data_IF_287344386462
#
_entry.id   IF_287344386462
#
_cell.length_a   1.000
_cell.length_b   1.000
_cell.length_c   1.000
_cell.angle_alpha   90.00
_cell.angle_beta   90.00
_cell.angle_gamma   90.00
#
_symmetry.space_group_name_H-M   'P 1'
#
loop_
_entity.id
_entity.type
_entity.pdbx_description
1 polymer ?
#
# COMPACT_ATOMS: atom_id res chain seq x y z
N UNK A 1 22.78 -17.29 23.85
CA UNK A 1 21.80 -17.47 23.03
C UNK A 1 21.77 -17.67 21.79
N UNK A 2 21.53 -18.22 21.01
CA UNK A 2 21.06 -18.50 19.32
C UNK A 2 20.22 -17.36 19.09
N UNK A 3 20.74 -16.32 18.37
CA UNK A 3 20.20 -14.95 17.46
C UNK A 3 18.91 -15.81 16.75
N UNK A 4 17.61 -16.24 17.36
CA UNK A 4 16.82 -16.54 16.33
C UNK A 4 16.28 -15.61 15.01
N UNK A 5 16.88 -14.77 14.70
CA UNK A 5 16.16 -13.58 13.91
C UNK A 5 16.93 -14.31 11.97
N UNK A 6 17.55 -15.66 11.94
CA UNK A 6 18.26 -16.08 10.44
C UNK A 6 17.06 -16.70 10.06
N UNK A 7 16.57 -16.29 9.35
CA UNK A 7 16.12 -16.82 7.64
C UNK A 7 14.29 -16.68 7.55
N UNK A 8 13.49 -15.61 7.96
CA UNK A 8 12.54 -15.39 7.14
C UNK A 8 12.83 -14.33 6.06
N UNK A 9 12.97 -14.73 4.92
CA UNK A 9 13.29 -13.66 3.79
C UNK A 9 12.50 -12.35 4.15
N UNK A 10 12.56 -11.30 3.61
CA UNK A 10 12.07 -9.69 4.24
C UNK A 10 10.62 -10.02 3.90
N UNK A 11 10.11 -10.68 2.61
CA UNK A 11 8.92 -10.90 2.87
C UNK A 11 8.17 -11.53 3.88
N UNK A 12 8.65 -12.46 4.07
CA UNK A 12 8.30 -13.77 5.09
C UNK A 12 8.05 -13.09 6.28
N UNK A 13 8.59 -11.88 7.10
CA UNK A 13 8.96 -11.62 7.97
C UNK A 13 7.87 -10.17 8.08
N UNK A 14 8.01 -9.36 6.93
CA UNK A 14 6.32 -8.64 6.72
C UNK A 14 5.52 -9.11 6.32
N UNK A 15 4.65 -10.52 6.24
CA UNK A 15 3.95 -11.12 5.48
C UNK A 15 3.38 -11.62 7.48
N UNK A 16 4.69 -12.01 7.95
CA UNK A 16 3.76 -12.48 9.45
C UNK A 16 3.71 -11.06 10.30
N UNK A 17 4.63 -9.66 10.02
CA UNK A 17 4.07 -8.73 10.62
C UNK A 17 2.20 -7.99 10.61
N UNK A 18 2.31 -7.92 9.03
CA UNK A 18 0.80 -7.75 8.95
C UNK A 18 -0.21 -8.38 9.04
N UNK A 19 0.09 -10.03 8.75
CA UNK A 19 -1.13 -10.54 9.60
C UNK A 19 -1.13 -11.14 11.34
N UNK A 20 -0.19 -10.22 12.32
CA UNK A 20 -0.27 -10.47 13.64
C UNK A 20 -1.39 -9.85 13.87
N UNK A 21 -1.90 -8.22 13.48
CA UNK A 21 -2.81 -7.94 14.18
C UNK A 21 -4.57 -8.95 13.96
N UNK A 22 -5.53 -8.32 15.07
CA UNK A 22 -6.56 -9.05 15.26
C UNK A 22 -7.65 -8.75 14.00
N UNK A 23 -8.09 -9.63 13.44
CA UNK A 23 -9.08 -9.57 12.30
C UNK A 23 -8.55 -9.54 11.28
N UNK A 24 -6.60 -9.52 11.16
CA UNK A 24 -5.88 -9.70 9.53
C UNK A 24 -6.68 -10.33 8.64
N UNK A 25 -6.83 -10.72 7.48
CA UNK A 25 -6.57 -11.50 6.62
C UNK A 25 -5.42 -11.69 5.45
N UNK A 26 -5.34 -12.92 4.95
CA UNK A 26 -4.23 -13.01 4.02
C UNK A 26 -4.07 -12.02 2.95
N UNK A 27 -5.34 -11.60 2.63
CA UNK A 27 -5.23 -10.59 1.38
C UNK A 27 -4.49 -8.87 2.31
N UNK A 28 -4.82 -8.84 3.72
CA UNK A 28 -3.80 -7.62 4.26
C UNK A 28 -1.92 -8.06 4.34
N UNK A 29 -1.46 -9.32 3.70
CA UNK A 29 -0.28 -9.08 3.55
C UNK A 29 0.03 -9.00 2.24
N UNK A 30 -0.71 -9.12 1.55
CA UNK A 30 -0.64 -8.79 0.02
C UNK A 30 0.06 -7.83 -0.57
N UNK A 31 1.02 -8.02 -1.84
CA UNK A 31 1.39 -6.25 -2.22
C UNK A 31 0.55 -5.55 -2.83
N UNK A 32 0.07 -4.18 -1.99
CA UNK A 32 -0.25 -3.33 -2.50
C UNK A 32 0.13 -2.15 -3.75
N UNK A 33 1.37 -2.37 -4.23
CA UNK A 33 2.01 -1.31 -4.69
C UNK A 33 2.56 -2.50 -6.00
N UNK A 34 2.86 -1.42 -6.84
CA UNK A 34 3.54 -2.64 -8.28
C UNK A 34 4.64 -1.47 -8.37
N UNK A 35 5.83 -1.71 -8.56
CA UNK A 35 7.04 -0.68 -9.13
C UNK A 35 7.30 -1.47 -10.16
N UNK A 36 7.90 -0.12 -11.52
CA UNK A 36 8.14 -0.45 -12.66
C UNK A 36 9.18 0.60 -12.84
N UNK A 37 10.33 0.19 -13.50
CA UNK A 37 11.44 1.26 -13.65
C UNK A 37 11.68 1.66 -15.37
N UNK A 38 11.78 2.64 -15.37
CA UNK A 38 12.06 3.84 -16.81
C UNK A 38 12.66 4.25 -16.73
N UNK A 39 13.97 4.43 -17.83
CA UNK A 39 14.32 5.55 -17.33
C UNK A 39 15.58 6.62 -16.14
N UNK A 40 15.92 5.41 -15.76
CA UNK A 40 16.42 5.51 -13.96
C UNK A 40 15.40 6.41 -13.00
N UNK A 41 13.97 6.17 -13.61
CA UNK A 41 12.80 6.81 -12.65
C UNK A 41 11.93 5.21 -12.13
N UNK A 42 11.60 5.20 -11.10
CA UNK A 42 10.92 4.23 -10.31
C UNK A 42 9.56 4.79 -10.17
N UNK A 43 9.09 4.34 -11.54
CA UNK A 43 7.37 4.64 -11.43
C UNK A 43 6.59 3.25 -10.20
N UNK A 44 5.92 4.23 -9.03
CA UNK A 44 4.81 3.70 -8.13
C UNK A 44 3.84 3.33 -8.59
N UNK A 45 2.79 2.08 -8.86
CA UNK A 45 1.58 2.35 -9.47
C UNK A 45 0.62 1.41 -8.01
N UNK A 46 -0.79 1.67 -7.52
CA UNK A 46 -1.46 0.93 -6.77
C UNK A 46 -1.69 -0.10 -7.62
N UNK A 47 -1.73 -1.14 -7.00
CA UNK A 47 -1.99 -2.53 -7.47
C UNK A 47 -3.68 -2.64 -7.86
N UNK A 48 -4.30 -3.41 -8.90
CA UNK A 48 -5.38 -3.52 -8.78
C UNK A 48 -5.90 -4.34 -8.01
N UNK A 49 -5.51 -5.15 -6.96
CA UNK A 49 -6.21 -6.08 -5.97
C UNK A 49 -5.73 -5.53 -5.01
N UNK A 50 -5.46 -3.69 -4.82
CA UNK A 50 -5.72 -3.42 -3.29
C UNK A 50 -6.78 -2.82 -3.11
N UNK A 51 -7.78 -3.22 -1.81
CA UNK A 51 -8.95 -3.18 -1.40
C UNK A 51 -8.86 -1.81 -1.00
N UNK A 52 -7.90 -0.68 -0.88
CA UNK A 52 -7.97 0.63 -0.46
C UNK A 52 -7.02 1.44 -1.48
N UNK A 53 -7.40 2.54 -1.89
CA UNK A 53 -6.68 3.37 -2.95
C UNK A 53 -6.61 4.98 -2.16
N UNK A 54 -5.25 5.54 -2.18
CA UNK A 54 -5.08 6.75 -1.60
C UNK A 54 -6.61 7.18 -2.54
N UNK A 55 -6.77 8.50 -1.48
CA UNK A 55 -8.02 10.10 -2.31
C UNK A 55 -6.93 10.63 -3.32
N UNK A 56 -8.10 11.49 -3.42
CA UNK A 56 -7.54 12.81 -3.99
C UNK A 56 -6.57 13.22 -3.49
N UNK A 57 -5.15 13.75 -4.37
CA UNK A 57 -3.93 14.53 -4.15
C UNK A 57 -3.84 16.03 -3.75
N UNK A 58 -3.28 16.50 -2.78
CA UNK A 58 -3.27 17.82 -2.62
C UNK A 58 -3.19 18.89 -4.49
N UNK A 59 -3.97 19.80 -4.49
CA UNK A 59 -4.15 20.37 -5.55
C UNK A 59 -4.80 19.99 -6.68
N UNK A 60 -5.79 18.75 -5.99
CA UNK A 60 -7.38 18.04 -7.01
C UNK A 60 -8.15 18.71 -6.42
N UNK A 61 -8.99 19.32 -6.96
CA UNK A 61 -10.50 19.55 -6.72
C UNK A 61 -11.47 19.21 -5.30
N UNK A 62 -11.31 18.14 -5.87
CA UNK A 62 -12.03 16.99 -4.71
C UNK A 62 -11.02 17.10 -3.36
N UNK A 63 -9.83 17.32 -3.49
CA UNK A 63 -9.23 16.74 -2.10
C UNK A 63 -9.15 18.89 -1.39
N UNK A 64 -9.82 19.38 -2.32
CA UNK A 64 -9.48 20.92 -1.63
C UNK A 64 -11.13 21.41 -0.81
N UNK A 65 -12.09 20.51 -1.04
CA UNK A 65 -13.27 20.72 -0.47
C UNK A 65 -13.93 21.49 -2.08
N UNK A 66 -13.60 21.84 -2.92
CA UNK A 66 -14.24 22.33 -3.76
C UNK A 66 -14.88 21.20 -4.94
N UNK A 67 -15.87 20.24 -4.43
CA UNK A 67 -16.79 19.55 -5.10
C UNK A 67 -18.00 20.91 -5.98
N UNK A 68 -18.05 20.16 -7.56
CA UNK A 68 -18.59 21.15 -8.18
C UNK A 68 -19.76 21.08 -8.46
N UNK A 69 -20.35 19.62 -7.42
CA UNK A 69 -21.61 19.16 -7.39
C UNK A 69 -22.50 19.62 -6.38
N UNK A 70 -21.50 20.67 -5.30
CA UNK A 70 -22.11 20.85 -4.26
C UNK A 70 -22.68 22.58 -4.86
N UNK A 71 -22.92 23.33 -5.89
CA UNK A 71 -23.08 24.35 -5.92
C UNK A 71 -24.39 24.39 -6.89
N UNK A 72 -24.87 22.99 -7.12
CA UNK A 72 -26.31 23.17 -7.68
C UNK A 72 -27.86 22.92 -6.74
#
# INVERSE_FOLDING_TARGET
MSDASESLTDEDARREELLRAGGSTEADAAPRIETSEHDGVTRIDIADTAAVRPGPGPGTPEADGDDPEETR
#
